data_IF_750453889260
#
_entry.id   IF_750453889260
#
_cell.length_a   1.000
_cell.length_b   1.000
_cell.length_c   1.000
_cell.angle_alpha   90.00
_cell.angle_beta   90.00
_cell.angle_gamma   90.00
#
_symmetry.space_group_name_H-M   'P 1'
#
loop_
_entity.id
_entity.type
_entity.pdbx_description
1 polymer ?
#
# COMPACT_ATOMS: atom_id res chain seq x y z
N UNK A 1 -14.39 -15.86 13.26
CA UNK A 1 -13.47 -14.80 11.91
C UNK A 1 -12.12 -14.63 12.98
N UNK A 2 -11.32 -15.05 12.16
CA UNK A 2 -9.52 -15.11 13.11
C UNK A 2 -8.71 -14.27 12.22
N UNK A 3 -7.87 -13.31 12.47
CA UNK A 3 -6.73 -12.97 12.15
C UNK A 3 -5.53 -14.43 11.22
N UNK A 4 -5.54 -14.62 10.50
CA UNK A 4 -4.60 -16.05 10.16
C UNK A 4 -3.59 -15.36 10.32
N UNK A 5 -2.55 -14.05 9.76
CA UNK A 5 -1.50 -14.36 9.74
C UNK A 5 -1.18 -12.54 10.15
N UNK A 6 -0.09 -12.12 10.70
CA UNK A 6 0.30 -10.67 10.59
C UNK A 6 1.99 -10.70 10.02
N UNK A 7 2.20 -10.14 9.44
CA UNK A 7 3.38 -9.56 9.08
C UNK A 7 4.10 -8.13 9.23
N UNK A 8 4.72 -7.69 9.58
CA UNK A 8 5.52 -6.11 9.95
C UNK A 8 6.62 -5.99 9.27
N UNK A 9 7.02 -5.25 8.17
CA UNK A 9 8.16 -5.18 7.79
C UNK A 9 8.63 -3.88 6.86
N UNK A 10 9.43 -3.29 6.65
CA UNK A 10 10.02 -2.14 6.20
C UNK A 10 9.75 -2.36 4.42
N UNK A 11 9.28 -1.24 3.37
CA UNK A 11 9.48 -1.05 2.46
C UNK A 11 10.08 -0.10 1.80
N UNK A 12 11.30 0.17 0.81
CA UNK A 12 11.05 1.28 0.13
C UNK A 12 10.77 1.54 -1.19
N UNK A 13 9.44 2.60 -0.93
CA UNK A 13 8.59 2.72 -2.28
C UNK A 13 9.71 3.35 -2.72
N UNK A 14 10.61 2.65 -3.93
CA UNK A 14 10.68 3.26 -5.10
C UNK A 14 10.05 4.03 -5.93
N UNK A 15 10.49 5.86 -6.10
CA UNK A 15 9.52 6.33 -6.72
C UNK A 15 8.42 7.20 -6.76
N UNK A 16 8.00 6.71 -5.01
CA UNK A 16 7.15 7.06 -4.49
C UNK A 16 6.17 5.50 -4.44
N UNK A 17 6.35 4.66 -4.97
CA UNK A 17 5.39 3.51 -5.56
C UNK A 17 5.70 2.43 -4.62
N UNK A 18 4.97 1.47 -4.43
CA UNK A 18 5.43 -0.02 -3.86
C UNK A 18 4.18 -1.00 -4.39
N UNK A 19 4.02 -2.35 -4.55
CA UNK A 19 3.05 -2.97 -5.66
C UNK A 19 2.83 -4.26 -4.59
N UNK A 20 1.97 -5.11 -4.43
CA UNK A 20 1.20 -6.51 -3.83
C UNK A 20 0.88 -7.13 -4.91
N UNK A 21 1.50 -8.25 -4.94
CA UNK A 21 0.60 -8.99 -6.15
C UNK A 21 1.47 -10.73 -6.08
N UNK A 22 0.90 -11.54 -6.77
CA UNK A 22 0.71 -12.86 -6.74
C UNK A 22 1.70 -13.42 -7.67
N UNK A 23 2.95 -14.69 -7.31
CA UNK A 23 3.76 -15.33 -8.61
C UNK A 23 3.57 -15.36 -9.54
N UNK A 24 4.22 -14.92 -10.94
CA UNK A 24 3.78 -15.16 -12.10
C UNK A 24 2.93 -13.31 -12.66
N UNK A 25 2.62 -12.56 -11.86
CA UNK A 25 2.32 -10.96 -12.21
C UNK A 25 3.21 -10.59 -12.45
N UNK A 26 3.70 -9.88 -13.81
CA UNK A 26 4.48 -8.98 -13.75
C UNK A 26 4.80 -8.00 -12.94
N UNK A 27 6.22 -7.75 -12.51
CA UNK A 27 6.82 -6.96 -12.19
C UNK A 27 6.76 -5.17 -12.25
N UNK A 28 5.52 -4.99 -12.72
CA UNK A 28 5.48 -3.75 -13.78
C UNK A 28 4.31 -3.79 -14.90
N UNK A 29 3.25 -3.83 -14.54
CA UNK A 29 2.26 -4.24 -15.60
C UNK A 29 2.04 -2.81 -16.31
N UNK A 30 2.49 -3.24 -17.71
CA UNK A 30 2.94 -2.22 -18.84
C UNK A 30 1.70 -1.49 -19.47
N UNK A 31 0.90 -1.16 -18.41
CA UNK A 31 -0.56 -0.53 -18.86
C UNK A 31 -1.26 0.02 -17.32
N UNK A 32 -0.35 0.11 -16.30
CA UNK A 32 -0.58 1.12 -14.93
C UNK A 32 -0.11 2.20 -15.51
N UNK A 33 -0.68 3.60 -15.95
CA UNK A 33 -0.18 5.13 -15.77
C UNK A 33 -0.13 5.19 -14.83
N UNK A 34 0.81 5.72 -14.36
CA UNK A 34 1.18 5.88 -12.81
C UNK A 34 0.19 7.02 -12.04
N UNK A 35 -0.31 6.28 -11.13
CA UNK A 35 -0.90 7.05 -10.13
C UNK A 35 -1.06 8.60 -9.85
N UNK A 36 -1.88 9.03 -11.21
CA UNK A 36 -1.85 10.42 -10.96
C UNK A 36 -2.68 11.15 -10.17
N UNK A 37 -2.04 11.86 -8.87
CA UNK A 37 -3.05 12.94 -8.26
C UNK A 37 -2.98 12.25 -6.83
N UNK A 38 -2.50 11.59 -6.37
CA UNK A 38 -2.12 11.04 -5.10
C UNK A 38 -3.03 10.23 -4.29
N UNK A 39 -3.94 9.20 -5.04
CA UNK A 39 -4.54 8.28 -5.02
C UNK A 39 -3.62 7.13 -4.35
N UNK A 40 -4.17 6.77 -2.85
CA UNK A 40 -3.65 6.13 -1.89
C UNK A 40 -3.41 4.28 -2.61
N UNK A 41 -4.34 3.88 -3.46
CA UNK A 41 -4.56 2.54 -4.20
C UNK A 41 -4.73 2.72 -5.45
N UNK A 42 -4.25 1.79 -6.45
CA UNK A 42 -4.86 1.26 -7.89
C UNK A 42 -4.89 0.26 -7.85
N UNK A 43 -5.65 -0.73 -8.76
CA UNK A 43 -6.25 -2.00 -8.39
C UNK A 43 -6.29 -2.65 -9.94
N UNK A 44 -5.21 -3.19 -9.90
CA UNK A 44 -5.02 -4.28 -11.54
C UNK A 44 -5.79 -5.62 -10.91
N UNK A 45 -5.88 -6.74 -12.01
CA UNK A 45 -6.74 -8.09 -12.01
C UNK A 45 -5.56 -8.96 -11.05
N UNK A 46 -3.77 -9.09 -10.92
CA UNK A 46 -3.12 -9.80 -10.08
C UNK A 46 -2.27 -8.94 -9.11
N UNK A 47 -2.38 -7.19 -9.69
CA UNK A 47 -1.10 -6.17 -8.93
C UNK A 47 -2.08 -5.52 -8.60
N UNK A 48 -1.56 -4.83 -7.17
CA UNK A 48 -1.85 -3.32 -6.47
C UNK A 48 -0.71 -2.78 -6.94
N UNK A 49 -0.97 -1.13 -7.04
CA UNK A 49 -0.07 -0.67 -6.75
C UNK A 49 -0.64 0.95 -5.92
N UNK A 50 0.11 0.63 -4.78
CA UNK A 50 0.16 1.22 -3.63
C UNK A 50 1.38 2.96 -3.72
N UNK A 51 0.56 4.12 -3.38
CA UNK A 51 1.28 5.28 -3.14
C UNK A 51 1.91 5.66 -1.96
N UNK A 52 2.69 6.34 -1.71
CA UNK A 52 3.18 7.35 -0.88
C UNK A 52 3.75 8.61 -1.27
N UNK A 53 2.88 9.77 -0.53
CA UNK A 53 3.57 11.10 -1.05
C UNK A 53 4.69 11.60 -0.50
N UNK A 54 5.63 10.44 -0.49
CA UNK A 54 7.83 10.55 0.04
C UNK A 54 7.98 9.25 -0.15
N UNK A 55 8.50 9.21 -1.32
CA UNK A 55 9.08 8.27 -2.17
C UNK A 55 10.55 7.94 -2.31
N UNK A 56 11.12 7.93 -1.04
CA UNK A 56 12.84 8.44 -0.70
C UNK A 56 13.27 8.04 0.89
N UNK A 57 11.73 7.69 2.15
CA UNK A 57 12.31 7.03 2.85
C UNK A 57 11.53 5.93 2.95
N UNK A 58 12.43 4.58 4.02
CA UNK A 58 11.14 3.39 4.10
C UNK A 58 10.14 3.57 4.82
N UNK A 59 8.88 2.92 4.13
CA UNK A 59 7.89 2.68 4.83
C UNK A 59 7.57 1.77 5.84
N UNK A 60 6.87 1.82 6.97
CA UNK A 60 6.56 0.38 7.34
C UNK A 60 4.92 -0.50 7.00
N UNK A 61 5.11 -1.54 6.55
CA UNK A 61 4.14 -1.81 6.01
C UNK A 61 3.09 -3.10 7.28
N UNK A 62 2.39 -3.11 7.60
CA UNK A 62 1.65 -4.52 8.13
C UNK A 62 0.87 -4.96 7.00
N UNK A 63 0.89 -6.39 7.38
CA UNK A 63 0.16 -7.43 5.92
C UNK A 63 -0.59 -7.74 6.76
N UNK A 64 -1.85 -8.30 6.94
CA UNK A 64 -2.66 -9.05 7.41
C UNK A 64 -3.66 -10.08 6.38
N UNK A 65 -3.19 -11.55 6.82
CA UNK A 65 -4.59 -12.27 6.48
C UNK A 65 -6.00 -13.04 7.17
N UNK A 66 -6.83 -12.32 6.83
CA UNK A 66 -7.67 -12.83 7.29
C UNK A 66 -8.60 -14.10 6.66
N UNK A 67 -9.75 -14.75 7.85
CA UNK A 67 -10.36 -16.27 7.28
C UNK A 67 -11.50 -15.37 7.13
N UNK A 68 -11.98 -14.17 7.16
CA UNK A 68 -13.43 -13.53 6.28
C UNK A 68 -13.05 -11.89 6.35
N UNK A 69 -13.95 -11.25 6.12
CA UNK A 69 -13.83 -9.70 5.97
C UNK A 69 -13.16 -9.58 7.46
N UNK A 70 -12.48 -8.77 7.61
CA UNK A 70 -11.84 -8.02 9.05
C UNK A 70 -12.64 -7.31 9.50
N UNK A 71 -12.69 -6.53 11.09
CA UNK A 71 -13.79 -6.11 11.77
C UNK A 71 -13.40 -4.44 10.70
N UNK A 72 -14.45 -3.71 10.97
CA UNK A 72 -13.75 -2.43 10.20
C UNK A 72 -12.82 -1.99 11.31
N UNK A 73 -11.56 -1.32 10.78
CA UNK A 73 -10.77 -0.40 11.36
C UNK A 73 -10.95 0.84 12.20
N UNK A 74 -11.72 0.55 13.15
CA UNK A 74 -12.33 1.17 13.76
C UNK A 74 -11.51 2.66 14.42
N UNK A 75 -11.79 3.54 13.34
CA UNK A 75 -11.22 5.19 14.26
C UNK A 75 -9.79 4.87 14.52
N UNK A 76 -8.98 4.24 14.03
CA UNK A 76 -7.48 4.34 14.40
C UNK A 76 -6.30 5.52 14.05
N UNK A 77 -7.17 6.46 13.77
CA UNK A 77 -6.08 7.57 13.38
C UNK A 77 -5.43 7.39 11.81
N UNK A 78 -6.32 6.31 10.74
CA UNK A 78 -5.84 6.27 9.93
C UNK A 78 -5.95 7.40 8.81
N UNK A 79 -5.35 8.34 8.10
CA UNK A 79 -5.70 9.59 7.00
C UNK A 79 -6.61 9.12 5.97
N UNK A 80 -5.96 8.05 5.13
CA UNK A 80 -7.37 7.03 3.88
C UNK A 80 -6.58 6.16 3.95
N UNK A 81 -7.95 5.81 3.28
CA UNK A 81 -8.51 3.75 3.20
C UNK A 81 -8.81 3.81 1.95
N UNK A 82 -8.42 2.63 0.76
CA UNK A 82 -8.98 2.62 -0.23
C UNK A 82 -8.89 0.48 -0.07
N UNK A 83 -10.25 0.26 -1.01
CA UNK A 83 -10.05 -0.75 -0.83
C UNK A 83 -9.88 -1.35 -2.57
N UNK A 84 -9.57 -2.72 -2.66
CA UNK A 84 -9.66 -3.12 -4.08
C UNK A 84 -9.78 -4.78 -4.21
N UNK A 85 -9.92 -5.60 -5.21
CA UNK A 85 -9.77 -6.97 -5.20
C UNK A 85 -8.97 -7.16 -6.44
N UNK A 86 -8.19 -8.44 -6.06
CA UNK A 86 -6.61 -8.93 -6.95
C UNK A 86 -6.81 -10.40 -6.44
N UNK A 87 -6.27 -11.40 -7.90
CA UNK A 87 -6.03 -12.39 -7.76
C UNK A 87 -4.93 -12.93 -7.06
N UNK A 88 -4.65 -13.73 -6.24
CA UNK A 88 -3.45 -14.50 -5.59
C UNK A 88 -3.72 -15.75 -5.73
N UNK A 89 -2.40 -16.33 -6.16
CA UNK A 89 -2.18 -17.56 -6.72
C UNK A 89 -1.47 -18.26 -5.44
N UNK A 90 -2.26 -18.18 -4.40
CA UNK A 90 -1.39 -19.14 -2.87
C UNK A 90 0.10 -18.11 -2.63
N UNK A 91 0.01 -17.17 -2.81
CA UNK A 91 1.06 -16.64 -2.32
C UNK A 91 0.71 -14.97 -2.52
N UNK A 92 1.48 -14.22 -1.88
CA UNK A 92 1.91 -12.52 -1.61
C UNK A 92 3.10 -12.28 -1.46
N UNK A 93 3.31 -11.54 -2.86
CA UNK A 93 4.41 -10.71 -2.85
C UNK A 93 4.13 -9.27 -2.16
N UNK A 94 4.90 -8.32 -1.25
CA UNK A 94 4.88 -7.46 -1.49
C UNK A 94 6.61 -6.70 -2.21
N UNK A 95 6.40 -6.05 -2.72
CA UNK A 95 7.91 -4.72 -3.48
C UNK A 95 7.19 -4.29 -3.33
N UNK A 96 8.73 -2.86 -2.98
CA UNK A 96 9.36 -1.66 -3.97
C UNK A 96 10.00 -1.75 -5.10
N UNK A 97 10.67 -1.34 -5.52
CA UNK A 97 11.21 -0.85 -6.96
C UNK A 97 12.67 -1.46 -6.55
N UNK A 98 13.40 -1.74 -5.20
CA UNK A 98 14.12 -2.30 -5.04
C UNK A 98 14.68 -3.61 -5.42
N UNK A 99 15.60 -4.11 -6.25
CA UNK A 99 15.17 -5.38 -6.18
C UNK A 99 15.75 -6.44 -5.57
N UNK A 100 15.62 -7.54 -5.10
CA UNK A 100 16.39 -8.13 -3.83
C UNK A 100 15.63 -8.05 -2.58
N UNK A 101 14.65 -6.99 -2.30
CA UNK A 101 13.97 -6.62 -0.82
C UNK A 101 12.56 -6.98 -0.84
N UNK A 102 11.69 -7.59 -1.84
CA UNK A 102 10.59 -7.97 -1.54
C UNK A 102 10.25 -8.89 -0.17
N UNK A 103 9.05 -8.84 0.23
CA UNK A 103 8.90 -9.64 0.84
C UNK A 103 7.41 -10.63 0.42
N UNK A 104 7.64 -12.17 0.70
CA UNK A 104 6.73 -13.30 0.09
C UNK A 104 6.60 -13.94 1.12
N UNK A 105 4.85 -14.06 1.11
CA UNK A 105 4.07 -15.03 2.08
C UNK A 105 3.26 -15.80 1.61
N UNK A 106 3.17 -16.68 2.15
CA UNK A 106 2.15 -18.13 1.56
C UNK A 106 1.14 -17.94 2.10
N UNK A 107 -0.13 -17.73 1.48
CA UNK A 107 -1.26 -17.91 1.97
C UNK A 107 -2.19 -18.78 2.54
N UNK A 108 -2.65 -18.85 3.27
CA UNK A 108 -3.33 -19.89 4.04
C UNK A 108 -4.85 -20.08 3.34
N UNK A 109 -5.60 -19.15 2.77
CA UNK A 109 -6.67 -18.89 2.01
C UNK A 109 -6.45 -19.69 0.49
N UNK A 110 -5.14 -19.89 0.30
CA UNK A 110 -5.13 -20.57 -0.81
C UNK A 110 -4.94 -19.75 -2.46
N UNK A 111 -5.09 -20.24 -3.52
CA UNK A 111 -5.48 -19.64 -4.59
C UNK A 111 -6.79 -18.88 -4.74
N UNK A 112 -6.62 -17.87 -5.02
CA UNK A 112 -7.88 -17.42 -5.74
C UNK A 112 -7.79 -15.29 -5.64
N UNK A 113 -9.49 -14.89 -5.87
CA UNK A 113 -9.22 -13.83 -5.17
C UNK A 113 -9.59 -13.06 -4.01
N UNK A 114 -9.00 -12.52 -3.65
CA UNK A 114 -8.81 -11.82 -2.03
C UNK A 114 -9.59 -9.92 -2.81
N UNK A 115 -10.22 -9.86 -1.24
CA UNK A 115 -10.15 -8.14 -1.24
C UNK A 115 -9.58 -7.93 -0.32
N UNK A 116 -9.03 -6.38 -1.12
CA UNK A 116 -7.59 -6.14 -0.24
C UNK A 116 -8.20 -4.69 0.33
N UNK A 117 -8.18 -4.37 1.37
CA UNK A 117 -8.13 -3.11 2.08
C UNK A 117 -7.00 -2.36 2.74
N UNK A 118 -6.61 -1.15 2.31
CA UNK A 118 -5.43 -0.52 2.65
C UNK A 118 -5.96 0.65 3.56
N UNK A 119 -4.93 0.72 4.33
CA UNK A 119 -5.23 2.30 5.51
C UNK A 119 -3.35 2.58 5.62
N UNK A 120 -3.75 3.88 5.53
CA UNK A 120 -2.24 5.06 5.79
C UNK A 120 -2.65 6.00 6.49
N UNK A 121 -1.37 6.02 7.24
CA UNK A 121 -1.27 6.98 7.92
C UNK A 121 -0.15 7.65 7.96
N UNK A 122 0.57 9.13 8.35
CA UNK A 122 1.68 10.05 8.06
C UNK A 122 2.12 10.53 7.29
N UNK A 123 1.13 9.81 5.86
CA UNK A 123 1.37 10.25 4.40
C UNK A 123 2.23 11.46 4.49
N UNK A 124 0.92 12.20 5.13
CA UNK A 124 1.33 13.86 4.71
C UNK A 124 2.30 14.16 5.93
N UNK A 125 2.49 13.91 7.12
CA UNK A 125 3.30 14.60 7.78
C UNK A 125 4.86 13.83 7.66
N UNK A 126 5.01 13.00 7.24
CA UNK A 126 6.54 12.56 6.51
C UNK A 126 6.85 13.48 5.36
N UNK A 127 6.38 13.60 4.55
CA UNK A 127 6.05 14.44 3.43
C UNK A 127 6.70 15.85 3.13
N UNK A 128 5.74 16.45 4.59
CA UNK A 128 5.80 17.91 4.97
C UNK A 128 7.30 17.77 5.68
N UNK A 129 7.87 17.05 6.78
CA UNK A 129 9.09 16.95 7.42
C UNK A 129 10.21 16.80 6.19
N UNK A 130 10.10 15.83 5.44
CA UNK A 130 10.96 15.55 4.41
C UNK A 130 11.71 16.85 3.58
N UNK A 131 10.47 17.64 3.30
CA UNK A 131 10.44 19.07 2.47
C UNK A 131 11.14 19.82 3.14
N UNK A 132 10.46 20.19 4.59
CA UNK A 132 11.53 21.05 5.80
C UNK A 132 13.15 20.50 5.93
N UNK A 133 13.40 18.98 5.58
CA UNK A 133 15.05 18.57 5.69
C UNK A 133 15.44 19.33 4.46
N UNK A 134 15.02 19.26 3.08
CA UNK A 134 15.10 19.77 2.01
C UNK A 134 15.86 21.55 1.93
N UNK A 135 14.90 21.76 2.86
CA UNK A 135 14.69 23.66 3.18
C UNK A 135 16.14 23.87 4.32
N UNK A 136 16.12 23.25 5.43
CA UNK A 136 17.33 22.96 5.98
C UNK A 136 18.51 22.68 5.66
N UNK A 137 18.69 21.78 4.96
CA UNK A 137 20.25 21.07 4.71
C UNK A 137 20.45 21.62 3.34
N UNK A 138 21.25 22.55 2.62
CA UNK A 138 21.93 22.66 1.49
C UNK A 138 22.14 21.80 0.39
N UNK A 139 22.81 20.76 1.33
CA UNK A 139 23.36 19.45 0.72
C UNK A 139 22.58 18.28 1.34
N UNK A 140 22.14 17.29 0.44
CA UNK A 140 21.02 16.29 0.50
C UNK A 140 21.74 15.35 1.04
N UNK A 141 23.19 15.16 0.55
CA UNK A 141 24.52 14.05 0.48
C UNK A 141 24.83 14.25 1.91
N UNK A 142 25.00 15.50 2.63
CA UNK A 142 25.43 15.75 3.92
C UNK A 142 25.32 14.39 5.02
N UNK A 143 26.39 14.46 5.93
CA UNK A 143 25.73 13.59 6.64
C UNK A 143 24.53 14.20 7.92
N UNK A 144 24.80 14.92 7.85
CA UNK A 144 23.49 15.98 8.62
C UNK A 144 22.09 15.40 8.20
N UNK A 145 22.01 15.67 7.03
CA UNK A 145 20.83 15.13 6.14
C UNK A 145 20.71 14.18 6.52
N UNK A 146 22.08 13.01 6.17
CA UNK A 146 21.42 11.70 6.10
C UNK A 146 20.98 11.28 7.92
N UNK A 147 21.29 11.44 8.75
CA UNK A 147 21.13 11.62 10.19
C UNK A 147 19.41 11.92 9.95
N UNK A 148 19.34 13.14 9.60
CA UNK A 148 17.77 13.77 10.26
C UNK A 148 16.82 12.88 9.13
N UNK A 149 16.93 12.08 8.20
CA UNK A 149 16.50 11.87 7.06
C UNK A 149 16.01 10.45 7.67
N UNK A 150 16.93 9.45 8.22
CA UNK A 150 16.95 8.07 9.06
C UNK A 150 15.97 9.02 9.89
N UNK A 151 15.86 9.60 10.58
CA UNK A 151 14.74 9.76 11.61
C UNK A 151 13.14 9.69 11.06
N UNK A 152 13.23 10.02 9.96
CA UNK A 152 11.86 10.00 8.88
C UNK A 152 11.61 8.40 8.62
N UNK A 153 12.15 7.76 8.45
CA UNK A 153 12.06 5.99 8.28
C UNK A 153 11.21 5.03 9.16
N UNK A 154 10.45 4.52 8.64
CA UNK A 154 9.61 3.85 8.93
C UNK A 154 7.91 4.23 9.53
N UNK A 155 7.81 5.66 9.29
CA UNK A 155 7.13 6.65 10.48
C UNK A 155 5.99 6.65 9.14
N UNK A 156 5.89 6.82 8.44
CA UNK A 156 4.72 6.28 7.36
C UNK A 156 4.65 4.81 7.22
N UNK A 157 3.27 4.79 7.65
CA UNK A 157 2.38 3.60 8.12
C UNK A 157 1.61 3.04 6.94
N UNK A 158 1.34 1.50 6.70
CA UNK A 158 0.18 1.07 5.75
C UNK A 158 -0.17 -0.27 6.51
N UNK A 159 -1.55 -0.29 6.68
CA UNK A 159 -2.13 -1.34 7.31
C UNK A 159 -2.82 -2.31 5.53
N UNK A 160 -1.95 -3.38 5.18
CA UNK A 160 -2.83 -3.98 4.01
C UNK A 160 -3.83 -5.51 4.47
N UNK A 161 -4.83 -5.32 4.70
CA UNK A 161 -6.00 -6.55 5.03
C UNK A 161 -6.80 -6.99 3.41
N UNK A 162 -6.19 -9.03 3.85
CA UNK A 162 -6.60 -10.01 2.76
C UNK A 162 -7.57 -10.95 3.28
N UNK A 163 -8.26 -11.02 2.46
CA UNK A 163 -9.56 -12.35 2.80
C UNK A 163 -9.65 -12.59 1.21
N UNK A 164 -10.18 -13.83 1.57
CA UNK A 164 -10.69 -14.73 0.46
C UNK A 164 -12.01 -13.81 0.16
N UNK A 165 -12.28 -13.65 -0.84
CA UNK A 165 -13.77 -13.12 -1.68
C UNK A 165 -14.59 -14.47 -1.81
N UNK A 166 -15.49 -14.80 -1.09
CA UNK A 166 -16.37 -15.95 -1.54
C UNK A 166 -16.85 -16.22 -2.63
N UNK A 167 -16.00 -17.09 -3.63
CA UNK A 167 -16.44 -17.28 -5.16
C UNK A 167 -18.10 -17.50 -5.33
N UNK A 168 -18.99 -16.83 -5.77
CA UNK A 168 -20.12 -17.09 -6.15
C UNK A 168 -20.43 -15.62 -6.55
N UNK A 169 -19.89 -15.70 -7.91
CA UNK A 169 -20.30 -14.43 -8.80
C UNK A 169 -19.68 -12.90 -8.70
N UNK A 170 -19.37 -12.44 -9.89
CA UNK A 170 -18.89 -11.03 -10.57
C UNK A 170 -18.03 -10.04 -9.54
N UNK A 171 -17.07 -10.61 -10.49
CA UNK A 171 -15.83 -9.58 -10.56
C UNK A 171 -16.44 -8.40 -10.80
N UNK A 172 -16.13 -7.59 -9.37
CA UNK A 172 -16.43 -6.25 -9.24
C UNK A 172 -15.21 -5.46 -9.61
N UNK A 173 -15.50 -4.90 -10.60
CA UNK A 173 -13.96 -3.38 -11.29
C UNK A 173 -14.08 -2.50 -10.26
N UNK A 174 -13.36 -1.97 -9.50
CA UNK A 174 -13.04 -1.20 -8.47
C UNK A 174 -13.65 -0.01 -8.88
N UNK A 175 -14.79 0.35 -8.20
CA UNK A 175 -16.12 1.38 -7.97
C UNK A 175 -15.43 2.42 -7.91
N UNK A 176 -15.74 3.38 -8.73
CA UNK A 176 -14.77 4.65 -8.47
C UNK A 176 -15.30 5.69 -7.43
N UNK A 177 -14.12 6.63 -7.05
CA UNK A 177 -14.35 7.96 -5.82
C UNK A 177 -16.12 8.27 -5.91
N UNK A 178 -16.07 8.05 -4.73
CA UNK A 178 -17.30 8.74 -4.27
C UNK A 178 -17.21 10.05 -4.00
N UNK A 179 -17.71 11.04 -4.85
CA UNK A 179 -17.65 12.62 -4.33
C UNK A 179 -19.21 12.69 -3.62
N UNK A 180 -19.30 14.05 -3.06
CA UNK A 180 -20.58 13.97 -2.14
C UNK A 180 -20.84 14.76 -3.30
N UNK A 181 -22.60 14.77 -4.19
CA UNK A 181 -22.93 15.48 -5.01
C UNK A 181 -23.72 16.64 -4.41
N UNK A 182 -23.37 17.91 -4.67
CA UNK A 182 -23.91 18.57 -4.71
C UNK A 182 -25.19 19.40 -5.24
N UNK A 183 -26.11 18.96 -4.08
CA UNK A 183 -27.62 19.67 -4.82
C UNK A 183 -27.65 21.27 -5.10
N UNK A 184 -27.89 21.43 -6.58
CA UNK A 184 -27.85 22.74 -6.92
C UNK A 184 -29.73 22.93 -6.97
N UNK A 185 -30.31 23.86 -5.83
CA UNK A 185 -31.45 24.17 -6.42
C UNK A 185 -31.39 25.33 -7.79
#
# INVERSE_FOLDING_TARGET
>A
MARLARLLFPVFPGNGLFHVYGPGAPAGGADISGLSGGSLLVGGFDHLELSTLQGRVDVNVALEEWDIAPPDAACDGWEETASATVFLRGQVIVSGDIPGRSVRHRLFGGSGPYRADVHARQRRAVAERYDQLLQRYRDPHSAEFRIAEQGLRGREEFLIRLWPTAARGGWTRAAGVRFPTAVSG
#
